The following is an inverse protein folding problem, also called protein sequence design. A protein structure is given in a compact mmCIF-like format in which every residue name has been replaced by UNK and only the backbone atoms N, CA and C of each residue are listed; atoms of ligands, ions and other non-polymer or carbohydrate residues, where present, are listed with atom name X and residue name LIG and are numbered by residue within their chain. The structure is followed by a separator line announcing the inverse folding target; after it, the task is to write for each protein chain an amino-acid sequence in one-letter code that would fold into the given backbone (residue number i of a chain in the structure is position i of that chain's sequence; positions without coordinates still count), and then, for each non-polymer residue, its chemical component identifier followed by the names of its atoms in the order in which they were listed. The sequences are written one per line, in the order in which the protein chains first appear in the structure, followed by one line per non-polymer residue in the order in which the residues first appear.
data_IF_624216288084
#
_entry.id   IF_624216288084
#
_cell.length_a   1.000
_cell.length_b   1.000
_cell.length_c   1.000
_cell.angle_alpha   90.00
_cell.angle_beta   90.00
_cell.angle_gamma   90.00
#
_symmetry.space_group_name_H-M   'P 1'
#
loop_
_entity.id
_entity.type
_entity.pdbx_description
1 polymer ?
#
# COMPACT_ATOMS: atom_id res chain seq x y z
N UNK A 1 -4.06 -19.55 13.98
CA UNK A 1 -4.98 -17.95 13.02
C UNK A 1 -4.08 -18.38 11.48
N UNK A 2 -4.30 -19.09 10.40
CA UNK A 2 -3.53 -19.36 9.14
C UNK A 2 -4.84 -19.04 8.00
N UNK A 3 -5.80 -18.05 8.75
CA UNK A 3 -7.20 -17.93 7.87
C UNK A 3 -7.11 -16.23 7.28
N UNK A 4 -6.41 -15.51 7.76
CA UNK A 4 -6.17 -13.96 7.66
C UNK A 4 -5.31 -13.29 6.67
N UNK A 5 -4.36 -13.83 6.18
CA UNK A 5 -3.86 -13.60 5.32
C UNK A 5 -4.19 -12.57 4.20
N UNK A 6 -3.62 -11.84 3.77
CA UNK A 6 -4.16 -11.44 2.17
C UNK A 6 -3.84 -12.00 0.82
N UNK A 7 -5.29 -12.74 0.69
CA UNK A 7 -4.60 -13.59 -0.66
C UNK A 7 -5.22 -13.23 -2.16
N UNK A 8 -5.05 -12.04 -2.07
CA UNK A 8 -5.47 -11.46 -3.65
C UNK A 8 -6.78 -11.07 -3.61
N UNK A 9 -8.11 -12.32 -3.38
CA UNK A 9 -9.51 -12.46 -3.22
C UNK A 9 -10.34 -11.43 -2.33
N UNK A 10 -9.37 -11.61 -0.82
CA UNK A 10 -10.05 -11.06 0.33
C UNK A 10 -9.41 -9.55 0.92
N UNK A 11 -9.54 -8.54 -0.01
CA UNK A 11 -8.93 -7.17 0.23
C UNK A 11 -9.68 -6.53 1.13
N UNK A 12 -11.18 -6.77 0.69
CA UNK A 12 -12.18 -5.79 1.87
C UNK A 12 -11.94 -5.80 3.12
N UNK A 13 -11.52 -7.32 3.57
CA UNK A 13 -12.03 -7.94 4.70
C UNK A 13 -10.31 -7.84 5.49
N UNK A 14 -9.16 -7.89 4.36
CA UNK A 14 -8.11 -7.90 5.09
C UNK A 14 -7.48 -6.30 5.60
N UNK A 15 -8.00 -5.59 4.41
CA UNK A 15 -8.17 -3.75 5.43
C UNK A 15 -8.84 -3.88 5.88
N UNK A 16 -10.33 -4.21 6.51
CA UNK A 16 -10.54 -4.44 7.92
C UNK A 16 -9.95 -4.63 9.11
N UNK A 17 -9.00 -5.88 8.80
CA UNK A 17 -8.40 -6.66 10.04
C UNK A 17 -7.13 -5.72 10.49
N UNK A 18 -6.62 -5.10 9.36
CA UNK A 18 -5.57 -4.28 8.94
C UNK A 18 -5.66 -3.20 9.92
N UNK A 19 -6.64 -2.46 9.56
CA UNK A 19 -6.67 -0.76 10.31
C UNK A 19 -7.71 -1.04 12.05
N UNK A 20 -8.10 -2.24 12.16
CA UNK A 20 -8.19 -2.73 13.68
C UNK A 20 -6.81 -3.00 14.23
N UNK A 21 -6.39 -3.69 13.78
CA UNK A 21 -4.82 -3.81 14.25
C UNK A 21 -3.99 -2.66 14.61
N UNK A 22 -4.07 -1.93 13.48
CA UNK A 22 -3.42 -0.18 13.26
C UNK A 22 -3.91 0.35 14.45
N UNK A 23 -4.89 0.57 14.71
CA UNK A 23 -5.72 1.17 15.82
C UNK A 23 -5.72 0.88 17.12
N UNK A 24 -5.23 -0.50 16.79
CA UNK A 24 -4.78 -0.76 18.75
C UNK A 24 -3.83 0.07 19.08
N UNK A 25 -2.65 -0.33 17.51
CA UNK A 25 -1.47 0.38 17.57
C UNK A 25 -1.33 1.92 17.79
N UNK A 26 -2.14 2.62 17.81
CA UNK A 26 -2.39 3.74 17.46
C UNK A 26 -1.93 4.48 16.23
N UNK A 27 -1.68 4.01 15.19
CA UNK A 27 -0.77 3.80 13.81
C UNK A 27 -2.20 3.92 12.62
N UNK A 28 -3.57 3.55 13.37
CA UNK A 28 -3.98 3.83 11.52
C UNK A 28 -3.89 4.89 10.65
N UNK A 29 -3.61 5.72 11.23
CA UNK A 29 -3.20 7.78 10.37
C UNK A 29 -2.03 7.19 9.23
N UNK A 30 -0.81 6.01 9.18
CA UNK A 30 0.13 6.06 8.67
C UNK A 30 -0.72 5.79 6.71
N UNK A 31 -2.26 4.80 7.22
CA UNK A 31 -2.99 4.47 6.05
C UNK A 31 -3.32 5.34 5.29
N UNK A 32 -3.56 6.67 5.88
CA UNK A 32 -4.42 7.63 4.95
C UNK A 32 -3.71 9.33 4.87
N UNK A 33 -2.82 9.43 5.34
CA UNK A 33 -1.99 10.84 5.41
C UNK A 33 -0.33 9.73 4.34
N UNK A 34 -0.20 11.04 3.77
CA UNK A 34 1.48 11.46 3.30
C UNK A 34 2.19 10.99 4.11
N UNK A 35 3.32 10.19 3.73
CA UNK A 35 3.94 10.43 4.26
C UNK A 35 5.04 11.81 4.05
N UNK A 36 5.84 12.53 5.49
CA UNK A 36 6.18 13.89 5.23
C UNK A 36 7.83 13.73 4.40
N UNK A 37 7.91 14.38 3.60
CA UNK A 37 8.90 14.05 2.81
C UNK A 37 10.49 14.82 3.14
N UNK A 38 10.24 16.16 3.75
CA UNK A 38 11.29 17.04 4.23
C UNK A 38 10.29 17.61 5.82
N UNK A 39 11.57 18.11 6.00
CA UNK A 39 11.85 19.12 7.65
C UNK A 39 12.52 20.69 7.19
N UNK A 40 11.21 21.41 7.26
CA UNK A 40 12.18 23.09 7.20
C UNK A 40 13.27 22.97 7.46
N UNK A 41 14.33 23.98 7.38
CA UNK A 41 15.44 24.77 8.32
C UNK A 41 14.91 25.46 9.42
N UNK A 42 15.08 25.15 10.54
CA UNK A 42 14.57 26.07 11.61
C UNK A 42 13.69 25.18 12.30
N UNK A 43 12.79 24.04 11.48
CA UNK A 43 12.23 23.38 12.21
C UNK A 43 12.03 23.09 13.97
N UNK A 44 10.95 23.19 14.77
CA UNK A 44 11.32 23.28 16.24
C UNK A 44 11.71 21.86 16.36
N UNK A 45 12.07 21.67 18.32
CA UNK A 45 12.70 20.52 18.37
C UNK A 45 10.98 19.43 18.13
N UNK A 46 9.39 19.70 18.26
CA UNK A 46 8.61 18.81 18.22
C UNK A 46 8.03 18.76 16.81
N UNK A 47 8.55 19.50 15.91
CA UNK A 47 8.59 18.99 14.75
C UNK A 47 8.99 18.11 14.16
N UNK A 48 10.47 17.73 14.49
CA UNK A 48 11.30 16.99 14.11
C UNK A 48 10.99 15.69 15.07
N UNK A 49 10.98 15.85 16.35
CA UNK A 49 10.24 14.56 17.18
C UNK A 49 9.10 14.16 15.79
N UNK A 50 7.79 15.03 15.69
CA UNK A 50 6.65 14.33 14.99
C UNK A 50 7.05 14.10 13.65
N UNK A 51 8.19 14.43 12.90
CA UNK A 51 8.72 13.92 11.76
C UNK A 51 9.21 12.29 11.73
N UNK A 52 10.25 12.21 12.79
CA UNK A 52 10.72 10.72 13.12
C UNK A 52 9.61 9.77 13.77
N UNK A 53 9.09 10.19 14.20
CA UNK A 53 7.81 9.64 14.74
C UNK A 53 6.97 8.87 13.46
N UNK A 54 6.63 9.86 12.39
CA UNK A 54 6.10 9.23 11.33
C UNK A 54 6.85 8.27 10.85
N UNK A 55 8.02 8.76 10.52
CA UNK A 55 8.95 7.58 9.48
C UNK A 55 9.17 6.12 10.30
N UNK A 56 9.40 6.48 11.76
CA UNK A 56 9.31 5.03 12.47
C UNK A 56 7.93 4.06 12.52
N UNK A 57 6.67 4.98 12.70
CA UNK A 57 5.17 4.66 12.44
C UNK A 57 5.24 4.21 11.14
N UNK A 58 6.16 4.44 10.25
CA UNK A 58 5.68 3.92 8.64
C UNK A 58 6.63 2.70 8.63
N UNK A 59 7.62 2.46 8.93
CA UNK A 59 8.59 1.06 8.92
C UNK A 59 7.97 -0.08 9.60
N UNK A 60 7.16 0.36 10.73
CA UNK A 60 6.42 -0.39 11.44
C UNK A 60 4.81 -0.89 10.55
N UNK A 61 3.86 0.05 10.51
CA UNK A 61 2.96 -0.31 9.15
C UNK A 61 3.87 -0.80 8.16
N UNK A 62 4.41 -0.66 7.67
CA UNK A 62 4.69 -1.19 6.67
C UNK A 62 5.31 -2.76 6.92
N UNK A 63 5.99 -3.26 7.73
CA UNK A 63 6.14 -4.39 8.17
C UNK A 63 4.89 -5.42 8.82
N UNK A 64 3.94 -4.53 9.39
CA UNK A 64 2.72 -5.25 9.84
C UNK A 64 2.14 -5.79 8.24
N UNK A 65 1.97 -4.87 7.25
CA UNK A 65 1.01 -5.09 6.03
C UNK A 65 2.28 -6.55 5.48
N UNK A 66 3.23 -6.15 5.51
CA UNK A 66 4.15 -7.30 4.77
C UNK A 66 3.83 -8.64 5.18
N UNK A 67 4.07 -8.50 6.25
CA UNK A 67 3.67 -9.98 7.28
C UNK A 67 2.53 -10.35 7.00
N UNK A 68 1.09 -9.85 6.83
CA UNK A 68 0.13 -10.04 7.27
C UNK A 68 -0.35 -10.53 5.46
N UNK A 69 0.64 -10.37 4.58
CA UNK A 69 0.62 -11.38 3.20
C UNK A 69 0.87 -12.56 2.99
N UNK A 70 0.36 -13.14 1.97
CA UNK A 70 1.25 -14.48 1.48
C UNK A 70 2.58 -14.17 0.86
N UNK A 71 3.55 -14.86 0.91
CA UNK A 71 4.60 -14.82 0.58
C UNK A 71 4.85 -13.92 -1.14
N UNK A 72 3.63 -15.10 -1.73
CA UNK A 72 3.55 -14.47 -3.49
C UNK A 72 3.38 -13.31 -3.31
N UNK A 73 2.36 -12.53 -2.66
CA UNK A 73 2.33 -10.88 -2.74
C UNK A 73 3.28 -10.01 -1.94
N UNK A 74 3.87 -10.63 -0.92
CA UNK A 74 5.02 -9.91 -0.04
C UNK A 74 5.91 -9.44 -0.88
N UNK A 75 6.35 -10.26 -1.70
CA UNK A 75 7.65 -10.05 -2.56
C UNK A 75 7.29 -9.00 -3.97
N UNK A 76 5.90 -8.82 -4.39
CA UNK A 76 5.72 -8.01 -5.00
C UNK A 76 5.66 -6.55 -4.37
N UNK A 77 5.79 -6.32 -2.94
CA UNK A 77 5.65 -5.11 -2.53
C UNK A 77 6.54 -4.86 -1.19
N UNK A 78 7.46 -5.68 -0.90
CA UNK A 78 8.70 -5.72 -0.50
C UNK A 78 9.77 -4.69 -0.57
N UNK A 79 9.86 -3.94 -1.63
CA UNK A 79 11.25 -3.27 -2.06
C UNK A 79 10.42 -2.13 -2.16
N UNK A 80 8.81 -1.61 -1.89
CA UNK A 80 8.37 -0.33 -1.64
C UNK A 80 8.53 0.61 -0.33
N UNK A 81 9.13 0.99 0.20
CA UNK A 81 9.11 1.63 1.25
C UNK A 81 8.08 2.72 2.39
N UNK A 82 7.35 3.43 1.46
CA UNK A 82 6.46 3.94 2.20
C UNK A 82 4.65 3.23 1.80
N UNK A 83 4.29 3.30 3.13
CA UNK A 83 3.29 2.90 3.12
C UNK A 83 1.95 3.18 2.18
N UNK A 84 2.10 4.87 2.06
CA UNK A 84 0.76 5.10 0.92
C UNK A 84 0.71 4.37 -0.57
N UNK A 85 2.14 4.50 -0.99
CA UNK A 85 1.95 3.86 -2.23
C UNK A 85 2.17 2.32 -2.34
N UNK A 86 2.11 1.90 -1.15
CA UNK A 86 1.83 0.10 -0.90
C UNK A 86 -0.01 -0.01 -1.20
N UNK A 87 -0.37 1.27 -0.45
CA UNK A 87 -2.01 0.78 -0.10
C UNK A 87 -2.77 1.59 -1.47
N UNK A 88 -1.83 2.55 -2.17
CA UNK A 88 -2.51 2.95 -3.48
C UNK A 88 -2.34 1.76 -4.20
N UNK A 89 -1.63 1.28 -4.61
CA UNK A 89 -1.39 0.20 -5.48
C UNK A 89 -2.06 -0.91 -5.29
N UNK A 90 -2.42 -1.35 -4.24
CA UNK A 90 -3.24 -2.25 -3.38
C UNK A 90 -4.61 -2.07 -3.73
N UNK A 91 -5.36 -0.84 -3.36
CA UNK A 91 -6.00 -0.33 -3.67
C UNK A 91 -6.43 -0.37 -5.42
N UNK A 92 -5.49 -0.34 -6.16
CA UNK A 92 -6.00 0.00 -7.53
C UNK A 92 -5.87 -1.17 -8.27
N UNK A 93 -5.34 -2.18 -7.95
CA UNK A 93 -4.91 -3.75 -8.33
C UNK A 93 -6.64 -4.61 -7.85
N UNK A 94 -6.48 -4.48 -6.09
CA UNK A 94 -7.73 -5.16 -5.70
C UNK A 94 -8.94 -4.80 -4.66
N UNK A 95 -9.27 -3.26 -4.81
CA UNK A 95 -10.66 -2.67 -4.51
C UNK A 95 -11.40 -3.15 -5.61
N UNK A 96 -11.17 -3.15 -7.06
CA UNK A 96 -11.96 -3.48 -8.14
C UNK A 96 -12.81 -4.34 -7.59
N UNK A 97 -14.14 -4.31 -7.91
CA UNK A 97 -15.00 -5.45 -6.89
C UNK A 97 -15.71 -6.18 -8.23
N UNK A 98 -14.86 -6.51 -9.94
CA UNK A 98 -14.92 -7.62 -10.45
C UNK A 98 -13.61 -8.43 -10.78
N UNK A 99 -13.54 -9.45 -10.92
CA UNK A 99 -12.19 -10.38 -11.39
C UNK A 99 -12.38 -10.26 -12.61
N UNK A 100 -13.10 -9.95 -13.82
CA UNK A 100 -13.13 -9.55 -15.15
C UNK A 100 -12.57 -8.27 -15.24
N UNK A 101 -13.15 -6.93 -14.33
CA UNK A 101 -12.44 -5.76 -14.33
C UNK A 101 -10.78 -5.48 -14.00
N UNK A 102 -10.31 -6.19 -12.99
CA UNK A 102 -9.11 -6.67 -12.64
C UNK A 102 -8.43 -6.88 -13.47
N UNK A 103 -8.39 -8.01 -14.30
CA UNK A 103 -7.69 -8.54 -15.59
C UNK A 103 -7.73 -7.63 -16.39
N UNK A 104 -8.54 -6.95 -16.83
CA UNK A 104 -8.24 -5.92 -17.71
C UNK A 104 -7.53 -4.55 -17.11
N UNK A 105 -8.28 -4.24 -16.14
CA UNK A 105 -7.18 -3.01 -15.63
C UNK A 105 -5.98 -3.68 -15.44
N UNK A 106 -5.09 -4.74 -14.89
CA UNK A 106 -3.95 -5.29 -15.01
C UNK A 106 -3.30 -5.47 -16.40
N UNK A 107 -4.00 -6.03 -17.29
CA UNK A 107 -3.37 -5.56 -18.68
C UNK A 107 -3.20 -4.17 -19.55
N UNK A 108 -4.09 -3.86 -18.92
CA UNK A 108 -3.35 -1.93 -19.30
C UNK A 108 -2.53 -1.33 -18.58
N UNK A 109 -1.71 -1.83 -17.62
CA UNK A 109 -0.38 -1.62 -16.68
C UNK A 109 0.77 -2.55 -17.15
N UNK A 110 0.81 -3.03 -18.18
CA UNK A 110 2.02 -3.58 -18.45
C UNK A 110 3.00 -2.57 -19.02
N UNK A 111 4.39 -2.23 -18.71
CA UNK A 111 5.58 -1.22 -18.29
C UNK A 111 6.04 -1.74 -20.05
N UNK A 112 6.58 -1.11 -20.82
CA UNK A 112 7.30 -0.90 -22.11
C UNK A 112 8.74 -1.45 -21.29
N UNK A 113 9.47 -1.75 -22.52
CA UNK A 113 11.14 -2.40 -22.67
C UNK A 113 11.79 -0.47 -21.62
N UNK A 114 11.33 0.44 -22.09
CA UNK A 114 11.98 1.62 -20.77
C UNK A 114 10.96 2.30 -19.78
N UNK A 115 10.38 1.74 -19.18
CA UNK A 115 9.84 1.70 -17.99
C UNK A 115 8.64 2.63 -18.03
N UNK A 116 7.96 3.03 -19.20
CA UNK A 116 7.00 4.21 -19.44
C UNK A 116 5.44 3.61 -19.63
N UNK A 117 4.34 4.06 -18.87
CA UNK A 117 3.20 3.79 -18.62
C UNK A 117 2.40 3.92 -20.11
N UNK A 118 2.08 2.90 -20.67
CA UNK A 118 1.35 2.93 -21.91
C UNK A 118 0.07 2.81 -22.16
N UNK A 119 -0.80 3.48 -22.13
CA UNK A 119 -2.73 2.94 -22.27
C UNK A 119 -2.82 1.71 -23.89
N UNK A 120 -3.63 0.95 -23.91
CA UNK A 120 -3.51 0.37 -24.62
C UNK A 120 -4.69 0.46 -24.89
N UNK A 121 -5.14 1.23 -26.27
CA UNK A 121 -6.52 1.30 -26.74
C UNK A 121 -7.08 0.26 -27.72
N UNK A 122 -7.13 -0.52 -27.43
CA UNK A 122 -7.80 -1.96 -27.58
C UNK A 122 -9.22 -2.66 -26.91
N UNK A 123 -9.64 -1.91 -26.55
CA UNK A 123 -11.20 -2.71 -25.69
C UNK A 123 -12.41 -2.07 -25.74
N UNK A 124 -13.21 -1.72 -27.24
CA UNK A 124 -14.02 -1.41 -27.29
C UNK A 124 -14.24 -1.77 -28.62
N UNK A 125 -14.86 -2.81 -28.99
CA UNK A 125 -15.88 -3.21 -30.29
C UNK A 125 -17.35 -2.76 -29.97
#
# INVERSE_FOLDING_TARGET
MKTNKFNDTNYTDWLRNLRIVLDFENQGYVLDKPLPTALPEGSSPEERLTFEKWHKDNRKVRSIILVSMTNEIQKQYERLEDVPSIMLRMKEVYAIPDRHIRYAATKIFLRDQDGRWIICAESWG
#
